data_IF_160086121729
#
_entry.id   IF_160086121729
#
_cell.length_a   1.000
_cell.length_b   1.000
_cell.length_c   1.000
_cell.angle_alpha   90.00
_cell.angle_beta   90.00
_cell.angle_gamma   90.00
#
_symmetry.space_group_name_H-M   'P 1'
#
loop_
_entity.id
_entity.type
_entity.pdbx_description
1 polymer ?
#
# COMPACT_ATOMS: atom_id res chain seq x y z
N UNK A 1 -12.02 4.55 -19.69
CA UNK A 1 -11.77 4.05 -21.01
C UNK A 1 -10.01 3.84 -21.42
N UNK A 2 -9.58 5.27 -21.59
CA UNK A 2 -8.24 5.46 -21.94
C UNK A 2 -7.03 5.21 -20.34
N UNK A 3 -7.47 4.82 -19.38
CA UNK A 3 -6.06 4.81 -18.18
C UNK A 3 -5.73 3.60 -18.29
N UNK A 4 -6.96 2.08 -18.28
CA UNK A 4 -6.30 0.75 -18.29
C UNK A 4 -5.49 0.35 -19.49
N UNK A 5 -6.10 0.63 -20.66
CA UNK A 5 -5.18 0.86 -21.91
C UNK A 5 -3.95 1.21 -22.00
N UNK A 6 -3.73 3.07 -21.95
CA UNK A 6 -2.53 3.98 -21.56
C UNK A 6 -1.19 3.07 -20.57
N UNK A 7 -2.21 2.30 -19.88
CA UNK A 7 -1.30 1.75 -18.96
C UNK A 7 -0.97 0.28 -19.09
N UNK A 8 -1.51 -0.29 -20.31
CA UNK A 8 -0.32 -1.86 -21.05
C UNK A 8 0.18 -0.93 -21.54
N UNK A 9 -0.37 -0.20 -22.66
CA UNK A 9 0.15 0.20 -23.61
C UNK A 9 1.51 0.49 -24.14
N UNK A 10 1.65 1.60 -22.67
CA UNK A 10 3.16 2.47 -22.16
C UNK A 10 4.00 1.50 -21.80
N UNK A 11 3.58 0.02 -20.98
CA UNK A 11 4.07 -0.88 -20.34
C UNK A 11 4.73 -1.42 -21.61
N UNK A 12 3.89 -1.97 -22.51
CA UNK A 12 4.57 -2.55 -23.63
C UNK A 12 5.65 -2.14 -24.70
N UNK A 13 5.36 -0.64 -25.12
CA UNK A 13 5.93 0.29 -25.39
C UNK A 13 7.57 0.28 -24.89
N UNK A 14 7.88 1.12 -23.25
CA UNK A 14 8.98 0.65 -22.62
C UNK A 14 9.66 -0.98 -22.65
N UNK A 15 9.36 -2.00 -22.75
CA UNK A 15 9.26 -3.22 -23.31
C UNK A 15 10.60 -3.48 -24.59
N UNK A 16 9.76 -2.77 -25.36
CA UNK A 16 10.06 -3.03 -27.29
C UNK A 16 11.73 -2.25 -27.34
N UNK A 17 12.32 -1.53 -26.21
CA UNK A 17 13.78 -1.06 -25.90
C UNK A 17 14.13 -1.82 -25.61
N UNK A 18 13.99 -2.60 -24.59
CA UNK A 18 14.91 -3.71 -23.86
C UNK A 18 15.38 -5.25 -24.35
N UNK A 19 14.81 -5.76 -25.36
CA UNK A 19 14.64 -6.65 -26.09
C UNK A 19 15.63 -7.27 -26.65
N UNK A 20 16.38 -6.41 -26.39
CA UNK A 20 17.93 -6.42 -27.04
C UNK A 20 19.04 -6.98 -25.91
N UNK A 21 19.01 -7.57 -24.89
CA UNK A 21 19.85 -8.59 -24.02
C UNK A 21 19.04 -9.46 -23.17
N UNK A 22 19.76 -10.89 -23.64
CA UNK A 22 19.99 -11.37 -22.37
C UNK A 22 18.78 -12.86 -22.27
N UNK A 23 19.00 -13.76 -22.07
CA UNK A 23 18.47 -15.32 -22.51
C UNK A 23 18.64 -16.19 -20.74
N UNK A 24 17.32 -16.77 -20.53
CA UNK A 24 17.41 -17.89 -19.60
C UNK A 24 16.36 -17.13 -18.41
N UNK A 25 15.13 -17.91 -18.65
CA UNK A 25 14.32 -18.53 -16.85
C UNK A 25 13.75 -17.11 -16.40
N UNK A 26 13.29 -16.22 -16.65
CA UNK A 26 12.08 -15.70 -15.48
C UNK A 26 10.74 -16.03 -16.16
N UNK A 27 9.65 -16.23 -15.44
CA UNK A 27 8.51 -16.56 -15.36
C UNK A 27 8.00 -15.06 -15.69
N UNK A 28 7.11 -15.44 -17.24
CA UNK A 28 6.49 -14.34 -18.02
C UNK A 28 5.97 -13.69 -16.85
N UNK A 29 6.60 -12.40 -16.79
CA UNK A 29 5.32 -11.04 -15.80
C UNK A 29 4.26 -10.88 -16.97
N UNK A 30 4.22 -10.66 -18.33
CA UNK A 30 2.89 -10.77 -18.22
C UNK A 30 2.83 -12.28 -19.53
N UNK A 31 1.69 -12.83 -19.28
CA UNK A 31 1.08 -13.59 -20.42
C UNK A 31 1.07 -12.92 -21.85
N UNK A 32 1.48 -13.29 -22.68
CA UNK A 32 1.66 -12.55 -24.72
C UNK A 32 0.29 -12.80 -24.22
N UNK A 33 -0.17 -11.65 -24.42
CA UNK A 33 -1.93 -11.52 -25.14
C UNK A 33 -1.92 -10.80 -26.45
N UNK A 34 -2.08 -11.74 -27.15
CA UNK A 34 -2.63 -11.98 -29.00
C UNK A 34 -3.24 -10.63 -29.13
N UNK A 35 -3.30 -10.20 -29.68
CA UNK A 35 -4.19 -9.29 -30.36
C UNK A 35 -5.98 -9.92 -30.78
N UNK A 36 -5.52 -10.91 -30.74
CA UNK A 36 -7.20 -11.51 -30.82
C UNK A 36 -7.87 -11.43 -28.71
N UNK A 37 -6.30 -11.89 -28.09
CA UNK A 37 -6.94 -12.03 -26.43
C UNK A 37 -7.69 -10.30 -26.53
N UNK A 38 -6.64 -9.45 -26.57
CA UNK A 38 -7.16 -8.32 -26.50
C UNK A 38 -8.51 -7.26 -27.11
N UNK A 39 -8.78 -8.29 -28.07
CA UNK A 39 -10.26 -7.82 -29.00
C UNK A 39 -11.07 -8.52 -28.42
N UNK A 40 -11.35 -9.97 -27.43
CA UNK A 40 -12.22 -10.55 -26.64
C UNK A 40 -12.45 -9.84 -25.13
N UNK A 41 -11.08 -9.53 -25.29
CA UNK A 41 -11.53 -8.26 -23.70
C UNK A 41 -12.24 -7.76 -23.77
N UNK A 42 -11.88 -6.36 -24.75
CA UNK A 42 -12.55 -5.34 -24.91
C UNK A 42 -14.39 -5.43 -25.40
N UNK A 43 -14.42 -6.43 -26.15
CA UNK A 43 -15.69 -6.92 -26.74
C UNK A 43 -16.65 -7.48 -25.56
N UNK A 44 -15.69 -8.51 -24.61
CA UNK A 44 -16.37 -8.91 -22.93
C UNK A 44 -16.85 -7.60 -22.25
N UNK A 45 -15.79 -6.83 -22.11
CA UNK A 45 -16.00 -5.62 -21.56
C UNK A 45 -17.19 -4.33 -21.93
N UNK A 46 -17.48 -3.97 -23.54
CA UNK A 46 -18.44 -3.61 -23.63
C UNK A 46 -19.85 -4.20 -23.71
N UNK A 47 -19.60 -5.48 -23.74
CA UNK A 47 -21.06 -6.10 -23.90
C UNK A 47 -21.51 -6.33 -22.33
N UNK A 48 -20.95 -6.39 -21.43
CA UNK A 48 -21.08 -6.39 -19.75
C UNK A 48 -21.80 -4.88 -19.28
N UNK A 49 -21.08 -3.81 -19.82
CA UNK A 49 -21.16 -2.60 -19.69
C UNK A 49 -22.17 -1.98 -20.07
N UNK A 50 -23.02 -2.57 -21.49
CA UNK A 50 -24.56 -2.35 -22.34
C UNK A 50 -25.09 -3.42 -21.43
N UNK A 51 -24.79 -4.31 -21.00
CA UNK A 51 -26.20 -5.44 -20.08
C UNK A 51 -26.23 -4.40 -18.84
N UNK A 52 -25.17 -3.92 -17.90
CA UNK A 52 -25.70 -3.31 -16.88
C UNK A 52 -26.31 -2.02 -17.02
N UNK A 53 -26.42 -0.80 -18.42
CA UNK A 53 -26.91 0.21 -18.87
C UNK A 53 -28.33 -0.20 -18.98
N UNK A 54 -28.18 -1.49 -19.58
CA UNK A 54 -29.52 -1.75 -20.35
C UNK A 54 -30.65 -2.85 -19.03
N UNK A 55 -30.03 -2.87 -17.72
CA UNK A 55 -30.47 -3.32 -16.71
C UNK A 55 -31.21 -5.15 -17.10
N UNK A 56 -30.20 -5.48 -17.83
CA UNK A 56 -30.16 -6.91 -18.57
C UNK A 56 -29.02 -7.62 -17.80
N UNK A 57 -28.06 -7.15 -17.01
CA UNK A 57 -27.07 -7.60 -16.47
C UNK A 57 -27.44 -8.51 -15.81
N UNK A 58 -26.97 -10.02 -15.54
CA UNK A 58 -27.71 -10.95 -14.06
C UNK A 58 -26.76 -11.01 -13.18
N UNK A 59 -26.93 -10.23 -12.64
CA UNK A 59 -26.37 -9.92 -10.98
C UNK A 59 -25.94 -10.89 -10.91
N UNK A 60 -27.12 -11.83 -10.22
CA UNK A 60 -27.20 -13.10 -9.21
C UNK A 60 -26.31 -14.20 -9.56
N UNK A 61 -26.26 -14.26 -10.92
CA UNK A 61 -25.91 -15.44 -12.20
C UNK A 61 -24.16 -14.78 -12.11
N UNK A 62 -23.53 -13.75 -12.29
CA UNK A 62 -22.39 -13.22 -12.04
C UNK A 62 -21.41 -13.35 -11.27
N UNK A 63 -22.24 -13.23 -9.92
CA UNK A 63 -21.50 -13.27 -8.21
C UNK A 63 -21.71 -14.66 -8.09
N UNK A 64 -22.83 -15.72 -8.20
CA UNK A 64 -22.82 -16.57 -7.66
C UNK A 64 -21.39 -17.95 -8.52
N UNK A 65 -21.28 -17.52 -9.77
CA UNK A 65 -19.82 -18.34 -10.34
C UNK A 65 -18.85 -18.23 -9.32
N UNK A 66 -18.61 -19.57 -9.13
CA UNK A 66 -16.97 -19.25 -8.63
C UNK A 66 -16.39 -18.35 -9.34
N UNK A 67 -15.08 -17.41 -8.29
CA UNK A 67 -14.38 -16.39 -8.48
C UNK A 67 -12.82 -16.87 -8.08
N UNK A 68 -12.21 -16.38 -8.74
CA UNK A 68 -10.58 -16.28 -8.84
C UNK A 68 -9.79 -15.28 -8.13
N UNK A 69 -8.60 -15.21 -7.83
CA UNK A 69 -7.72 -14.11 -8.00
C UNK A 69 -7.97 -13.61 -9.36
N UNK A 70 -7.96 -14.56 -10.42
CA UNK A 70 -7.74 -13.86 -12.09
C UNK A 70 -9.20 -12.86 -12.46
N UNK A 71 -10.12 -13.37 -11.54
CA UNK A 71 -11.42 -12.49 -12.17
C UNK A 71 -11.36 -11.08 -11.11
N UNK A 72 -10.33 -10.84 -10.43
CA UNK A 72 -10.28 -9.41 -9.75
C UNK A 72 -10.21 -8.03 -10.71
N UNK A 73 -9.24 -8.25 -11.52
CA UNK A 73 -8.89 -7.56 -12.43
C UNK A 73 -10.03 -7.01 -13.33
N UNK A 74 -10.78 -7.81 -13.90
CA UNK A 74 -11.85 -7.70 -14.61
C UNK A 74 -13.07 -7.38 -14.05
N UNK A 75 -13.07 -7.39 -12.54
CA UNK A 75 -14.10 -6.60 -11.93
C UNK A 75 -14.08 -5.35 -11.49
N UNK A 76 -12.54 -4.92 -10.87
CA UNK A 76 -12.01 -3.45 -10.52
C UNK A 76 -12.65 -2.96 -11.63
N UNK A 77 -11.62 -3.92 -13.26
CA UNK A 77 -12.58 -2.55 -13.93
C UNK A 77 -13.44 -2.09 -14.47
N UNK A 78 -14.39 -3.23 -13.94
CA UNK A 78 -16.15 -3.00 -14.28
C UNK A 78 -16.36 -1.90 -13.46
N UNK A 79 -16.13 -1.98 -12.06
CA UNK A 79 -16.62 -0.93 -10.70
C UNK A 79 -15.79 0.33 -11.17
N UNK A 80 -14.93 0.58 -11.70
CA UNK A 80 -14.24 1.71 -12.34
C UNK A 80 -15.06 2.55 -13.53
N UNK A 81 -15.77 1.89 -14.17
CA UNK A 81 -16.08 2.03 -15.40
C UNK A 81 -17.41 2.17 -15.39
N UNK A 82 -18.45 1.51 -14.30
CA UNK A 82 -19.65 1.95 -13.98
C UNK A 82 -20.20 1.98 -12.56
N UNK A 83 -20.99 3.22 -11.95
CA UNK A 83 -20.98 3.26 -10.55
C UNK A 83 -22.30 2.38 -10.33
N UNK A 84 -22.83 1.97 -10.87
CA UNK A 84 -23.89 0.74 -11.19
C UNK A 84 -23.64 -0.61 -10.55
N UNK A 85 -22.23 -1.56 -11.31
CA UNK A 85 -21.73 -2.30 -10.64
C UNK A 85 -20.81 -2.27 -9.74
N UNK A 86 -20.15 -0.65 -9.39
CA UNK A 86 -19.55 -0.77 -8.21
C UNK A 86 -20.19 -0.83 -6.66
N UNK A 87 -21.92 -0.27 -6.99
CA UNK A 87 -22.93 -0.46 -6.45
C UNK A 87 -23.30 -1.89 -5.82
N UNK A 88 -23.54 -2.59 -6.82
CA UNK A 88 -23.56 -3.96 -6.81
C UNK A 88 -22.72 -4.81 -6.38
N UNK A 89 -21.31 -4.83 -6.41
CA UNK A 89 -20.15 -5.25 -5.91
C UNK A 89 -20.07 -4.98 -4.01
N UNK A 90 -20.29 -4.02 -3.63
CA UNK A 90 -21.14 -3.12 -2.62
C UNK A 90 -22.00 -3.73 -1.32
N UNK A 91 -23.27 -4.54 -2.00
CA UNK A 91 -23.87 -6.00 -1.43
C UNK A 91 -23.34 -5.95 -0.56
N UNK A 92 -24.16 -6.32 0.99
CA UNK A 92 -23.55 -7.41 1.86
C UNK A 92 -23.70 -8.96 1.57
N UNK A 93 -24.51 -9.09 0.76
CA UNK A 93 -25.05 -10.63 0.04
C UNK A 93 -23.72 -10.90 -0.43
N UNK A 94 -22.76 -10.03 -1.03
CA UNK A 94 -20.94 -10.37 -1.54
C UNK A 94 -19.98 -10.66 -0.53
N UNK A 95 -20.39 -9.62 0.19
CA UNK A 95 -19.36 -9.86 1.72
C UNK A 95 -18.26 -10.96 1.62
N UNK A 96 -18.84 -12.02 1.74
CA UNK A 96 -18.25 -13.35 2.08
C UNK A 96 -17.30 -13.23 0.55
N UNK A 97 -17.88 -13.44 -0.79
CA UNK A 97 -17.19 -13.36 -1.93
C UNK A 97 -15.63 -12.60 -1.71
N UNK A 98 -15.81 -11.38 -1.18
CA UNK A 98 -14.66 -10.44 -1.67
C UNK A 98 -13.65 -10.87 -0.06
N UNK A 99 -14.29 -11.64 1.08
CA UNK A 99 -13.60 -11.67 1.76
C UNK A 99 -12.16 -13.09 1.46
N UNK A 100 -13.03 -14.24 1.07
CA UNK A 100 -12.63 -15.38 0.22
C UNK A 100 -11.87 -15.14 -0.83
N UNK A 101 -11.55 -13.88 -1.49
CA UNK A 101 -10.87 -13.83 -2.77
C UNK A 101 -9.63 -12.68 -1.62
N UNK A 102 -10.47 -11.98 -0.82
CA UNK A 102 -9.12 -11.02 -0.09
C UNK A 102 -8.12 -12.09 0.53
N UNK A 103 -8.73 -13.73 1.17
CA UNK A 103 -7.44 -14.01 1.90
C UNK A 103 -6.69 -15.23 1.11
N UNK A 104 -7.26 -15.40 -0.03
CA UNK A 104 -6.46 -15.98 -1.16
C UNK A 104 -5.56 -14.72 -2.11
N UNK A 105 -6.18 -14.00 -2.25
CA UNK A 105 -4.71 -12.80 -2.47
C UNK A 105 -3.69 -12.45 -1.37
N UNK A 106 -4.51 -12.26 0.05
CA UNK A 106 -3.25 -13.14 0.57
C UNK A 106 -1.89 -14.12 0.25
N UNK A 107 -2.07 -14.94 -0.18
CA UNK A 107 -1.05 -15.52 -0.10
C UNK A 107 -0.46 -15.38 -1.11
N UNK A 108 -1.14 -14.67 -2.68
CA UNK A 108 -0.38 -14.49 -3.85
C UNK A 108 0.27 -12.81 -3.18
N UNK A 109 -0.10 -12.34 -2.66
CA UNK A 109 0.56 -10.98 -2.36
C UNK A 109 2.00 -11.48 -1.41
N UNK A 110 1.49 -12.43 -0.32
CA UNK A 110 2.57 -12.35 0.59
C UNK A 110 3.48 -13.61 -0.06
N UNK A 111 3.54 -14.31 -1.11
CA UNK A 111 4.76 -14.93 -2.05
C UNK A 111 5.73 -14.13 -2.54
N UNK A 112 5.77 -12.81 -1.90
CA UNK A 112 6.81 -11.95 -2.25
C UNK A 112 7.57 -11.83 -1.23
N UNK A 113 7.32 -12.75 -0.13
CA UNK A 113 8.30 -12.55 1.05
C UNK A 113 8.68 -13.84 1.70
N UNK A 114 9.30 -14.20 2.34
CA UNK A 114 9.79 -14.95 3.50
C UNK A 114 8.27 -16.17 3.04
N UNK A 115 7.55 -15.68 3.77
CA UNK A 115 6.40 -16.90 4.09
C UNK A 115 5.25 -16.37 3.55
N UNK A 116 4.64 -17.32 2.91
CA UNK A 116 2.74 -17.14 2.55
C UNK A 116 2.00 -17.13 3.58
N UNK A 117 1.01 -16.31 3.60
CA UNK A 117 0.11 -16.17 4.66
C UNK A 117 -1.15 -16.00 4.23
N UNK A 118 -2.32 -16.35 4.58
CA UNK A 118 -3.69 -15.99 4.46
C UNK A 118 -3.87 -14.44 5.04
N UNK A 119 -4.57 -13.49 4.50
CA UNK A 119 -5.43 -12.75 5.04
C UNK A 119 -6.31 -12.83 5.71
N UNK A 120 -6.51 -11.95 7.10
CA UNK A 120 -7.91 -12.16 7.35
C UNK A 120 -8.67 -11.54 7.52
N UNK A 121 -10.04 -11.05 6.98
CA UNK A 121 -10.95 -9.65 7.84
C UNK A 121 -10.98 -9.36 8.77
N UNK A 122 -10.82 -8.15 8.94
CA UNK A 122 -10.93 -7.27 10.35
C UNK A 122 -12.17 -6.64 10.27
N UNK A 123 -12.88 -6.19 11.27
CA UNK A 123 -14.24 -5.61 11.44
C UNK A 123 -14.41 -4.56 10.94
N UNK A 124 -15.63 -3.88 10.64
CA UNK A 124 -15.90 -2.58 9.56
C UNK A 124 -15.28 -2.23 8.53
N UNK A 125 -14.85 -3.12 7.73
CA UNK A 125 -14.23 -2.59 6.24
C UNK A 125 -15.28 -2.86 4.89
N UNK A 126 -15.42 -1.61 4.53
CA UNK A 126 -15.84 -2.31 2.96
C UNK A 126 -14.97 -3.47 2.60
N UNK A 127 -15.35 -5.00 2.51
CA UNK A 127 -14.46 -5.63 1.82
C UNK A 127 -14.36 -5.90 0.63
N UNK A 128 -14.89 -5.29 -0.08
CA UNK A 128 -14.87 -5.07 -1.79
C UNK A 128 -13.15 -4.06 -2.05
N UNK A 129 -12.99 -2.97 -1.34
CA UNK A 129 -12.46 -1.53 -1.06
C UNK A 129 -11.23 -2.22 -0.37
N UNK A 130 -11.38 -2.97 0.07
CA UNK A 130 -9.67 -4.15 1.20
C UNK A 130 -9.46 -5.00 -0.24
N UNK A 131 -10.23 -5.75 -1.12
CA UNK A 131 -9.87 -6.49 -1.81
C UNK A 131 -8.71 -5.21 -2.79
N UNK A 132 -9.69 -4.21 -3.67
CA UNK A 132 -8.73 -3.82 -4.80
C UNK A 132 -7.71 -2.99 -4.30
N UNK A 133 -7.64 -2.74 -3.05
CA UNK A 133 -6.41 -2.02 -2.47
C UNK A 133 -5.23 -3.08 -2.33
N UNK A 134 -5.55 -4.15 -1.95
CA UNK A 134 -4.46 -5.50 -2.12
C UNK A 134 -4.12 -5.58 -3.45
N UNK A 135 -5.14 -5.98 -4.31
CA UNK A 135 -4.96 -6.31 -5.39
C UNK A 135 -4.26 -5.23 -6.18
N UNK A 136 -4.10 -4.09 -6.69
CA UNK A 136 -3.73 -2.93 -6.43
C UNK A 136 -1.92 -2.90 -5.97
N UNK A 137 -2.35 -3.25 -4.63
CA UNK A 137 -0.61 -3.32 -4.30
C UNK A 137 0.36 -4.85 -4.97
N UNK A 138 -0.83 -6.03 -5.05
CA UNK A 138 -0.41 -7.03 -5.82
C UNK A 138 -0.21 -6.81 -7.12
N UNK A 139 -0.23 -5.96 -8.20
CA UNK A 139 0.09 -5.25 -9.02
C UNK A 139 1.51 -4.69 -9.36
N UNK A 140 1.58 -3.89 -8.28
CA UNK A 140 2.80 -3.29 -7.88
C UNK A 140 4.23 -4.04 -7.50
N UNK A 141 3.87 -4.85 -6.69
CA UNK A 141 4.90 -6.16 -6.65
C UNK A 141 5.15 -6.85 -7.89
N UNK A 142 4.42 -7.14 -8.67
CA UNK A 142 4.59 -8.07 -9.97
C UNK A 142 5.29 -6.73 -10.48
N UNK A 143 5.58 -5.81 -10.85
CA UNK A 143 6.37 -4.59 -11.71
C UNK A 143 7.35 -4.68 -10.58
N UNK A 144 7.65 -4.76 -9.57
CA UNK A 144 8.62 -4.19 -8.60
C UNK A 144 9.83 -5.81 -9.60
N UNK A 145 8.81 -6.75 -9.10
CA UNK A 145 9.67 -8.23 -9.35
C UNK A 145 10.46 -8.25 -11.03
N UNK A 146 9.31 -7.52 -12.19
CA UNK A 146 9.91 -7.42 -12.98
C UNK A 146 11.17 -6.44 -13.32
N UNK A 147 11.27 -4.92 -12.72
CA UNK A 147 11.99 -4.34 -12.60
C UNK A 147 12.58 -3.96 -11.33
N UNK A 148 13.70 -4.64 -11.08
CA UNK A 148 13.96 -4.72 -9.15
C UNK A 148 14.82 -3.16 -8.98
N UNK A 149 15.26 -2.82 -9.62
CA UNK A 149 16.87 -1.59 -9.71
C UNK A 149 16.06 -0.20 -9.20
N UNK A 150 14.44 0.16 -9.88
CA UNK A 150 14.07 1.56 -9.45
C UNK A 150 12.50 0.93 -9.85
N UNK A 151 11.92 2.38 -8.34
CA UNK A 151 11.06 2.61 -8.62
C UNK A 151 10.37 3.20 -10.04
N UNK A 152 9.66 1.79 -10.91
CA UNK A 152 9.11 2.44 -11.87
C UNK A 152 7.83 3.08 -11.82
N UNK A 153 7.55 3.91 -12.90
CA UNK A 153 6.16 4.83 -12.72
C UNK A 153 4.94 3.95 -13.01
N UNK A 154 5.13 2.36 -13.40
CA UNK A 154 3.94 1.66 -13.46
C UNK A 154 3.99 1.70 -11.60
N UNK A 155 5.10 0.80 -11.12
CA UNK A 155 4.81 0.72 -9.90
C UNK A 155 4.48 1.72 -8.99
N UNK A 156 4.59 2.65 -8.66
CA UNK A 156 4.21 3.97 -7.98
C UNK A 156 2.89 4.14 -8.50
N UNK A 157 2.44 4.56 -9.87
CA UNK A 157 0.92 4.48 -10.48
C UNK A 157 0.03 3.32 -9.64
N UNK A 158 0.28 1.71 -9.51
CA UNK A 158 -0.20 0.76 -8.75
C UNK A 158 -0.35 1.20 -7.18
N UNK A 159 0.68 1.64 -6.55
CA UNK A 159 0.95 2.24 -5.43
C UNK A 159 0.10 3.19 -4.91
N UNK A 160 0.09 4.32 -5.92
CA UNK A 160 -0.96 5.19 -5.72
C UNK A 160 -2.59 5.17 -5.66
N UNK A 161 -3.03 4.22 -7.05
CA UNK A 161 -4.13 3.42 -6.70
C UNK A 161 -4.46 2.52 -5.61
N UNK A 162 -3.57 1.74 -4.99
CA UNK A 162 -3.74 0.75 -4.06
C UNK A 162 -4.33 1.85 -2.50
N UNK A 163 -3.42 2.84 -2.87
CA UNK A 163 -3.48 4.08 -1.52
C UNK A 163 -4.73 4.49 -1.61
N UNK A 164 -5.76 4.79 -2.73
CA UNK A 164 -6.78 5.27 -2.69
C UNK A 164 -8.05 4.39 -2.19
N UNK A 165 -7.66 3.14 -1.87
CA UNK A 165 -8.21 2.09 -0.84
C UNK A 165 -7.56 1.40 -0.03
N UNK A 166 -6.90 2.40 0.90
CA UNK A 166 -6.29 2.56 1.99
C UNK A 166 -5.41 1.10 2.22
N UNK A 167 -4.91 0.50 1.04
CA UNK A 167 -3.90 -0.25 1.20
C UNK A 167 -2.50 -0.10 2.19
N UNK A 168 -2.78 -0.63 3.53
CA UNK A 168 -1.59 0.13 4.06
C UNK A 168 0.07 -0.55 3.34
N UNK A 169 -0.06 -1.66 2.63
CA UNK A 169 1.07 -2.34 2.52
C UNK A 169 1.19 -1.03 1.43
N UNK A 170 0.70 -0.31 0.99
CA UNK A 170 0.50 0.31 -0.33
C UNK A 170 1.53 1.98 -0.09
N UNK A 171 1.03 2.24 1.43
CA UNK A 171 1.53 3.28 2.28
C UNK A 171 2.69 3.14 2.82
N UNK A 172 3.12 2.10 3.20
CA UNK A 172 3.91 1.52 3.82
C UNK A 172 5.56 1.59 2.59
N UNK A 173 5.30 0.83 1.77
CA UNK A 173 6.06 0.93 0.58
C UNK A 173 6.04 2.16 -0.05
N UNK A 174 5.63 3.20 -0.11
CA UNK A 174 5.39 4.45 -0.67
C UNK A 174 6.27 5.29 0.36
N UNK A 175 5.88 5.50 1.56
CA UNK A 175 6.95 6.41 2.57
C UNK A 175 8.05 6.08 2.55
N UNK A 176 8.53 4.92 2.37
CA UNK A 176 9.90 4.15 2.44
C UNK A 176 10.45 4.68 1.13
N UNK A 177 10.32 5.22 0.06
CA UNK A 177 10.26 5.37 -1.21
C UNK A 177 10.80 7.14 -0.74
N UNK A 178 9.24 7.60 0.22
CA UNK A 178 9.53 9.31 0.38
C UNK A 178 11.14 9.43 1.16
N UNK A 179 10.63 8.21 2.07
CA UNK A 179 12.41 8.46 3.21
C UNK A 179 13.47 8.53 2.45
N UNK A 180 13.59 7.37 1.55
CA UNK A 180 14.80 6.86 0.66
C UNK A 180 15.11 8.20 -0.42
N UNK A 181 14.16 8.95 -0.83
CA UNK A 181 14.28 10.41 -1.61
C UNK A 181 14.74 11.41 -0.66
N UNK A 182 14.28 11.38 0.52
CA UNK A 182 14.93 12.64 1.54
C UNK A 182 16.28 12.51 1.91
N UNK A 183 16.91 10.44 2.35
CA UNK A 183 18.09 10.73 2.47
C UNK A 183 18.96 10.55 1.43
N UNK A 184 18.58 10.50 0.43
CA UNK A 184 19.76 10.74 -0.34
C UNK A 184 19.64 11.43 -1.51
N UNK A 185 18.61 12.82 -0.59
CA UNK A 185 18.44 14.10 -1.52
C UNK A 185 17.94 14.04 -3.28
N UNK A 186 17.31 13.32 -3.59
CA UNK A 186 16.72 12.80 -4.92
C UNK A 186 15.37 13.80 -5.07
N UNK A 187 15.54 15.14 -5.29
CA UNK A 187 13.89 15.52 -5.15
C UNK A 187 13.71 16.01 -6.65
N UNK A 188 12.60 15.93 -7.01
CA UNK A 188 12.17 16.85 -8.63
C UNK A 188 12.01 18.00 -8.36
N UNK A 189 11.40 18.80 -9.29
CA UNK A 189 12.29 20.47 -9.68
C UNK A 189 10.93 21.07 -8.50
N UNK A 190 10.37 20.73 -8.11
CA UNK A 190 9.21 21.19 -7.12
C UNK A 190 9.02 20.29 -5.63
N UNK A 191 9.88 19.61 -5.57
CA UNK A 191 9.98 18.80 -4.09
C UNK A 191 10.71 19.53 -3.12
N UNK A 192 10.26 19.13 -2.09
CA UNK A 192 11.25 19.26 -0.72
C UNK A 192 10.72 18.35 -0.19
N UNK A 193 12.32 17.93 0.89
CA UNK A 193 11.97 16.95 2.06
C UNK A 193 11.16 17.33 3.20
N UNK A 194 10.40 18.19 3.36
CA UNK A 194 9.63 18.47 4.23
C UNK A 194 8.19 18.47 3.71
N UNK A 195 7.89 18.67 2.23
CA UNK A 195 6.56 17.91 2.11
C UNK A 195 6.64 16.77 2.11
N UNK A 196 7.57 15.43 1.59
CA UNK A 196 7.88 14.49 1.14
C UNK A 196 7.14 13.61 2.35
N UNK A 197 7.81 14.36 3.56
CA UNK A 197 8.02 13.91 4.93
C UNK A 197 6.53 13.80 5.67
N UNK A 198 6.18 15.23 5.51
CA UNK A 198 4.80 15.89 5.75
C UNK A 198 3.64 14.67 4.90
N UNK A 199 3.87 14.22 3.98
CA UNK A 199 2.89 13.33 2.90
C UNK A 199 3.10 12.30 3.92
N UNK A 200 4.30 11.73 4.05
CA UNK A 200 4.00 10.18 4.89
C UNK A 200 3.41 10.41 5.92
N UNK A 201 3.64 11.23 6.88
CA UNK A 201 2.88 11.29 7.92
C UNK A 201 1.05 11.49 7.74
N UNK A 202 0.90 11.91 6.90
CA UNK A 202 -0.21 12.47 5.95
C UNK A 202 -1.24 10.68 6.23
N UNK A 203 -0.41 9.76 5.33
CA UNK A 203 -0.61 8.71 4.52
C UNK A 203 -0.69 7.86 5.69
N UNK A 204 0.51 8.06 6.72
CA UNK A 204 0.55 6.63 7.58
C UNK A 204 -1.21 7.18 9.11
N UNK A 205 -1.90 8.40 8.67
CA UNK A 205 -3.09 9.05 9.71
C UNK A 205 -4.07 8.50 9.08
N UNK A 206 -4.16 8.40 7.67
CA UNK A 206 -5.06 8.18 6.97
C UNK A 206 -6.02 6.44 7.16
N UNK A 207 -4.92 5.56 7.48
CA UNK A 207 -5.16 4.07 8.24
C UNK A 207 -5.07 4.05 9.48
N UNK A 208 -5.12 5.16 10.52
CA UNK A 208 -5.89 4.89 11.80
C UNK A 208 -6.85 3.93 12.25
N UNK A 209 -7.98 4.31 11.93
CA UNK A 209 -9.25 3.90 11.96
C UNK A 209 -9.25 2.43 11.64
N UNK A 210 -8.45 1.85 10.44
CA UNK A 210 -8.72 0.85 10.09
C UNK A 210 -7.70 -0.26 10.35
N UNK A 211 -6.55 0.00 10.61
CA UNK A 211 -5.27 -0.71 10.98
C UNK A 211 -4.72 -0.69 12.41
N UNK A 212 -5.37 0.37 13.21
CA UNK A 212 -5.03 0.39 14.69
C UNK A 212 -3.25 0.56 14.75
N UNK A 213 -3.44 -0.28 15.45
CA UNK A 213 -1.77 -0.88 16.02
C UNK A 213 -0.70 -0.67 15.09
N UNK A 214 -0.84 -1.43 14.08
CA UNK A 214 -0.31 -1.15 13.06
C UNK A 214 0.18 0.24 11.81
N UNK A 215 -1.30 0.85 11.58
CA UNK A 215 -1.21 2.39 11.32
C UNK A 215 -0.02 3.34 12.44
N UNK A 216 -0.76 3.10 13.49
CA UNK A 216 -0.01 3.96 14.69
C UNK A 216 1.89 4.13 14.65
N UNK A 217 2.14 2.23 14.60
CA UNK A 217 3.50 2.13 14.33
C UNK A 217 4.31 3.12 13.18
N UNK A 218 3.33 2.62 11.93
CA UNK A 218 3.70 3.44 10.79
C UNK A 218 3.91 4.96 10.89
N UNK A 219 3.01 5.52 11.90
CA UNK A 219 2.86 6.95 11.97
C UNK A 219 3.86 7.50 12.75
N UNK A 220 4.19 6.55 13.86
CA UNK A 220 5.74 6.39 15.02
C UNK A 220 6.46 6.91 14.15
N UNK A 221 7.27 5.84 12.97
CA UNK A 221 8.39 6.07 11.89
C UNK A 221 8.34 7.25 11.14
N UNK A 222 7.16 7.37 10.75
CA UNK A 222 6.97 8.85 10.39
C UNK A 222 7.44 10.49 10.88
N UNK A 223 6.76 10.41 12.00
CA UNK A 223 7.14 11.48 12.96
C UNK A 223 8.75 11.31 13.54
N UNK A 224 9.22 9.95 12.99
CA UNK A 224 10.49 10.23 13.46
C UNK A 224 11.68 10.06 12.44
N UNK A 225 11.34 9.88 11.32
CA UNK A 225 11.94 10.06 9.97
C UNK A 225 11.69 11.92 10.06
N UNK A 226 10.42 12.91 10.33
CA UNK A 226 10.77 14.03 10.25
C UNK A 226 11.72 14.45 11.39
N UNK A 227 11.70 13.80 12.28
CA UNK A 227 12.28 14.41 13.65
C UNK A 227 13.72 14.67 13.43
N UNK A 228 14.26 13.54 12.23
CA UNK A 228 15.95 12.98 12.02
C UNK A 228 16.21 14.66 11.31
N UNK A 229 15.24 14.69 10.16
CA UNK A 229 15.41 15.48 8.95
C UNK A 229 15.32 16.75 10.20
N UNK A 230 14.29 17.13 10.82
CA UNK A 230 14.46 18.45 11.81
C UNK A 230 15.25 18.84 12.53
N UNK A 231 16.64 17.57 12.67
CA UNK A 231 16.92 17.63 13.95
C UNK A 231 18.36 18.73 12.70
N UNK A 232 18.74 18.79 11.66
CA UNK A 232 19.79 18.68 10.91
C UNK A 232 19.48 20.52 10.26
N UNK A 233 18.17 20.47 9.94
CA UNK A 233 17.56 21.25 8.69
C UNK A 233 16.54 22.19 9.55
N UNK A 234 15.87 22.08 10.63
CA UNK A 234 15.37 23.20 11.46
C UNK A 234 15.67 23.45 12.75
N UNK A 235 14.94 23.25 13.78
CA UNK A 235 14.67 23.62 14.89
C UNK A 235 14.94 22.83 15.77
N UNK A 236 15.88 22.34 16.93
CA UNK A 236 15.61 22.12 18.13
C UNK A 236 14.13 21.47 18.47
N UNK A 237 13.20 22.71 18.76
CA UNK A 237 11.94 23.10 19.03
C UNK A 237 11.17 21.37 18.11
N UNK A 238 10.99 21.98 16.52
CA UNK A 238 10.66 21.23 15.68
C UNK A 238 10.87 19.93 15.95
N UNK A 239 12.28 19.30 16.08
CA UNK A 239 12.59 18.12 16.52
C UNK A 239 11.92 17.45 17.70
N UNK A 240 12.03 18.19 18.68
CA UNK A 240 11.88 17.79 20.31
C UNK A 240 9.86 17.30 20.10
N UNK A 241 9.07 18.26 18.94
CA UNK A 241 8.02 18.16 18.74
C UNK A 241 7.57 17.19 17.96
N UNK A 242 8.46 16.39 16.79
CA UNK A 242 8.22 15.26 15.96
C UNK A 242 8.18 14.35 16.56
N UNK A 243 9.27 13.91 18.05
CA UNK A 243 9.83 12.82 18.76
C UNK A 243 8.37 12.95 19.56
N UNK A 244 8.15 13.57 19.99
CA UNK A 244 6.77 14.05 21.48
C UNK A 244 5.40 13.28 20.39
N UNK A 245 5.42 13.67 18.87
CA UNK A 245 4.47 13.07 18.17
C UNK A 245 4.83 11.58 18.13
N UNK A 246 5.30 11.09 18.19
CA UNK A 246 6.03 9.62 17.83
C UNK A 246 5.86 8.60 18.93
N UNK A 247 6.15 9.63 20.23
CA UNK A 247 5.74 8.75 21.33
C UNK A 247 4.26 8.91 21.49
N UNK A 248 3.90 9.68 21.15
CA UNK A 248 2.38 9.49 21.50
C UNK A 248 1.78 8.73 20.39
N UNK A 249 2.25 8.39 18.98
CA UNK A 249 1.38 7.38 18.34
C UNK A 249 1.98 5.90 18.56
N UNK A 250 3.29 6.20 19.64
CA UNK A 250 3.63 4.38 20.34
C UNK A 250 2.82 4.09 21.41
N UNK A 251 2.21 5.00 21.93
CA UNK A 251 1.24 5.12 23.37
C UNK A 251 -0.29 4.54 22.67
N UNK A 252 -0.31 5.08 21.68
CA UNK A 252 -1.84 4.65 21.06
C UNK A 252 -2.12 3.96 19.91
N UNK A 253 -0.20 2.96 19.56
CA UNK A 253 -0.21 1.48 19.36
C UNK A 253 -0.54 0.83 20.84
N UNK A 254 0.00 1.11 21.62
CA UNK A 254 0.08 0.01 22.59
C UNK A 254 -1.59 0.31 23.01
N UNK A 255 -2.42 1.03 23.31
CA UNK A 255 -4.11 1.13 23.26
C UNK A 255 -4.50 0.23 22.47
N UNK A 256 -4.36 0.39 21.35
CA UNK A 256 -4.68 -0.64 19.74
C UNK A 256 -4.22 -1.93 19.66
N UNK A 257 -3.43 -2.54 20.63
CA UNK A 257 -2.87 -3.58 20.16
C UNK A 257 -3.59 -4.99 20.74
N UNK A 258 -4.49 -5.16 21.15
CA UNK A 258 -5.12 -6.15 21.93
C UNK A 258 -6.09 -6.10 20.63
N UNK A 259 -6.70 -5.01 20.07
CA UNK A 259 -7.81 -5.32 18.79
C UNK A 259 -7.66 -5.10 17.53
N UNK A 260 -6.00 -5.30 17.21
CA UNK A 260 -5.19 -5.34 16.20
C UNK A 260 -4.57 -6.24 15.61
N UNK A 261 -5.32 -7.52 16.73
CA UNK A 261 -4.13 -9.05 16.16
C UNK A 261 -4.55 -8.94 14.38
N UNK A 262 -5.39 -9.37 13.61
CA UNK A 262 -5.86 -9.25 12.81
C UNK A 262 -5.17 -8.15 11.41
N UNK A 263 -5.48 -7.20 12.18
CA UNK A 263 -4.32 -5.86 10.68
C UNK A 263 -2.89 -5.93 10.82
N UNK A 264 -2.87 -6.37 12.84
CA UNK A 264 -0.92 -6.58 12.27
C UNK A 264 -0.38 -7.66 11.27
N UNK A 265 -1.11 -8.96 11.94
CA UNK A 265 -1.01 -10.26 10.81
C UNK A 265 -1.11 -9.71 9.74
N UNK A 266 -2.26 -8.90 8.86
CA UNK A 266 -2.24 -9.32 7.73
C UNK A 266 -0.57 -7.70 6.86
N UNK A 267 -0.68 -7.00 7.72
CA UNK A 267 0.24 -5.51 7.81
C UNK A 267 0.77 -6.00 7.21
N UNK A 268 1.81 -6.92 8.80
CA UNK A 268 2.95 -7.34 8.66
C UNK A 268 3.54 -8.63 8.07
N UNK A 269 2.65 -8.81 7.09
CA UNK A 269 2.67 -10.56 6.32
C UNK A 269 3.35 -11.86 7.69
N UNK A 270 2.50 -11.80 8.69
CA UNK A 270 2.72 -11.92 9.64
C UNK A 270 4.26 -11.90 10.59
N UNK A 271 4.93 -11.40 10.43
CA UNK A 271 6.31 -10.75 11.03
C UNK A 271 5.94 -9.88 12.35
N UNK A 272 4.85 -9.29 11.95
CA UNK A 272 4.37 -8.42 13.27
C UNK A 272 4.96 -6.85 13.64
N UNK A 273 4.54 -6.02 14.19
CA UNK A 273 4.95 -4.76 14.76
C UNK A 273 6.26 -4.31 14.02
N UNK A 274 7.07 -4.81 14.38
CA UNK A 274 8.80 -4.83 13.93
C UNK A 274 8.66 -4.22 12.60
N UNK A 275 7.88 -5.23 11.30
CA UNK A 275 7.89 -4.54 10.12
C UNK A 275 7.46 -3.41 9.71
N UNK A 276 6.75 -3.12 10.78
CA UNK A 276 6.52 -1.23 10.83
C UNK A 276 7.20 -0.25 10.63
N UNK A 277 8.72 -0.40 11.41
CA UNK A 277 9.52 0.20 11.82
C UNK A 277 10.92 0.45 11.62
N UNK A 278 12.27 0.98 11.11
CA UNK A 278 13.51 1.23 11.12
C UNK A 278 14.28 0.59 12.44
N UNK A 279 13.39 0.52 13.29
CA UNK A 279 14.08 -0.07 14.99
C UNK A 279 14.01 -1.61 14.43
N UNK A 280 13.09 -2.21 14.16
CA UNK A 280 12.41 -3.61 14.07
C UNK A 280 11.81 -4.09 15.08
N UNK A 281 10.90 -3.27 15.71
CA UNK A 281 10.82 -3.32 17.34
C UNK A 281 9.15 -3.65 17.54
N UNK A 282 8.89 -4.74 17.51
CA UNK A 282 7.26 -5.88 17.80
C UNK A 282 6.76 -5.02 19.26
N UNK A 283 7.40 -4.33 20.23
CA UNK A 283 7.18 -3.54 21.25
C UNK A 283 6.51 -2.54 21.00
N UNK A 284 5.59 -1.63 20.84
CA UNK A 284 5.22 -0.43 20.98
C UNK A 284 5.98 0.74 21.83
N UNK A 285 5.55 -0.42 23.05
CA UNK A 285 6.14 0.23 24.78
C UNK A 285 7.66 0.46 24.69
N UNK A 286 8.61 -0.63 23.97
CA UNK A 286 9.72 -0.48 23.99
C UNK A 286 10.24 0.54 22.43
N UNK A 287 9.43 0.90 21.56
CA UNK A 287 9.74 1.63 20.62
C UNK A 287 9.54 3.38 21.16
N UNK A 288 8.40 2.95 22.12
CA UNK A 288 8.54 4.81 23.00
C UNK A 288 10.17 5.09 23.97
N UNK A 289 10.34 3.70 24.73
CA UNK A 289 11.55 4.14 25.12
C UNK A 289 13.06 4.21 24.64
N UNK A 290 12.90 4.01 23.12
CA UNK A 290 13.67 4.33 22.22
C UNK A 290 13.30 5.93 21.91
N UNK A 291 12.48 6.58 21.96
CA UNK A 291 12.02 7.70 21.42
C UNK A 291 12.27 8.50 22.35
N UNK A 292 11.82 8.22 24.09
CA UNK A 292 12.02 9.30 25.00
C UNK A 292 13.36 9.14 25.17
N UNK A 293 14.58 8.19 25.19
CA UNK A 293 15.75 8.21 25.45
C UNK A 293 16.55 9.24 24.37
N UNK A 294 16.33 8.75 23.26
CA UNK A 294 16.44 9.94 22.03
C UNK A 294 16.35 11.64 22.57
N UNK A 295 14.71 11.97 22.63
CA UNK A 295 14.23 13.12 23.18
C UNK A 295 15.25 13.14 24.86
N UNK A 296 15.25 12.71 25.76
CA UNK A 296 16.31 13.11 26.75
C UNK A 296 17.44 13.24 26.65
N UNK A 297 18.24 13.09 25.68
CA UNK A 297 19.37 13.01 25.16
C UNK A 297 20.02 14.47 24.53
N UNK A 298 18.79 15.16 23.95
CA UNK A 298 18.40 16.20 22.87
C UNK A 298 18.56 17.28 23.90
N UNK A 299 18.05 17.05 25.18
CA UNK A 299 17.20 18.13 26.51
C UNK A 299 19.11 18.52 26.94
N UNK A 300 19.72 17.30 27.61
CA UNK A 300 20.67 17.22 28.28
C UNK A 300 21.87 18.44 27.42
N UNK A 301 22.01 17.51 26.21
CA UNK A 301 23.06 18.63 25.35
C UNK A 301 22.84 20.11 25.39
N UNK A 302 21.67 20.59 25.60
CA UNK A 302 21.19 21.86 25.59
C UNK A 302 21.70 22.87 26.95
N UNK A 303 21.45 21.67 28.01
CA UNK A 303 21.91 21.77 29.45
C UNK A 303 23.08 22.44 29.50
N UNK A 304 23.91 21.38 28.92
CA UNK A 304 25.49 21.60 29.00
C UNK A 304 25.91 22.57 27.90
N UNK A 305 25.05 23.10 26.79
CA UNK A 305 25.90 24.29 26.00
C UNK A 305 25.23 25.15 26.41
N UNK A 306 24.39 25.24 27.39
CA UNK A 306 24.19 26.60 27.99
C UNK A 306 25.25 26.81 29.09
N UNK A 307 26.22 26.02 29.55
CA UNK A 307 26.96 26.37 31.08
C UNK A 307 28.10 26.54 30.02
N UNK A 308 28.71 26.13 28.85
CA UNK A 308 29.95 26.53 28.17
C UNK A 308 29.77 27.91 27.88
#
# INVERSE_FOLDING_TARGET
MLIFSRCLDKVLHDQIKYEYSMSHARRTIFTLLTLSDFLKLNFLEEMTLKKIKQGSFDESAFFSSAKSVADIGFITKMSYASSEFATMCKKDLYRQLWSDLYSQLGLSVSAFTEKQITFYEHENIDSFDLLRGTYFFYLSQQVKAALPNKLSYSELRFLKEAMRFNSVHAVQRYNIVLFDKVTHGQFEEDESAKELLMEAIKNAKSLLELYGSYAYMLLAEAYYQYAQWAQEHESITTYRRALQAAIASCDNATKYLDKSQYSIHNASFGQGLGFSNSFGLDSPAKAKEVLEEMLKQSLEKIATAKMS
#
